data_IF_497661524367
#
_entry.id   IF_497661524367
#
_cell.length_a   1.000
_cell.length_b   1.000
_cell.length_c   1.000
_cell.angle_alpha   90.00
_cell.angle_beta   90.00
_cell.angle_gamma   90.00
#
_symmetry.space_group_name_H-M   'P 1'
#
loop_
_entity.id
_entity.type
_entity.pdbx_description
1 polymer ?
#
# COMPACT_ATOMS: atom_id res chain seq x y z
N UNK A 1 -13.06 -36.42 15.56
CA UNK A 1 -12.61 -36.44 13.98
C UNK A 1 -11.44 -35.55 13.43
N UNK A 2 -11.48 -34.69 14.37
CA UNK A 2 -10.01 -33.64 14.16
C UNK A 2 -8.70 -34.56 13.97
N UNK A 3 -8.25 -35.62 15.38
CA UNK A 3 -7.50 -36.18 15.74
C UNK A 3 -7.01 -37.55 14.13
N UNK A 4 -8.25 -37.65 14.09
CA UNK A 4 -8.32 -38.84 12.76
C UNK A 4 -7.79 -38.27 11.39
N UNK A 5 -8.15 -37.31 11.18
CA UNK A 5 -7.69 -36.04 10.29
C UNK A 5 -6.42 -35.67 10.10
N UNK A 6 -6.21 -35.22 11.59
CA UNK A 6 -4.23 -34.78 11.60
C UNK A 6 -3.81 -36.13 11.88
N UNK A 7 -4.23 -37.71 12.42
CA UNK A 7 -3.12 -38.37 11.56
C UNK A 7 -3.29 -39.49 10.42
N UNK A 8 -3.86 -38.25 9.08
CA UNK A 8 -4.30 -38.60 7.70
C UNK A 8 -5.28 -39.84 7.60
N UNK A 9 -5.98 -40.63 8.25
CA UNK A 9 -6.69 -41.39 8.56
C UNK A 9 -8.15 -41.01 8.08
N UNK A 10 -8.28 -39.61 7.73
CA UNK A 10 -9.53 -39.05 7.82
C UNK A 10 -9.14 -38.11 6.15
N UNK A 11 -10.03 -37.54 5.45
CA UNK A 11 -10.35 -36.94 4.61
C UNK A 11 -9.75 -36.05 5.33
N UNK A 12 -9.38 -34.34 4.66
CA UNK A 12 -9.02 -32.95 4.90
C UNK A 12 -10.24 -32.42 4.73
N UNK A 13 -10.54 -31.41 5.41
CA UNK A 13 -11.95 -30.69 5.91
C UNK A 13 -12.12 -29.97 4.37
N UNK A 14 -12.47 -29.56 3.57
CA UNK A 14 -12.57 -28.93 2.27
C UNK A 14 -13.49 -27.50 2.49
N UNK A 15 -12.39 -25.82 2.34
CA UNK A 15 -12.92 -24.74 2.52
C UNK A 15 -14.02 -24.52 1.37
N UNK A 16 -14.94 -24.05 1.97
CA UNK A 16 -16.53 -24.05 1.60
C UNK A 16 -16.11 -22.53 0.49
N UNK A 17 -15.62 -21.78 0.90
CA UNK A 17 -15.25 -20.54 -0.20
C UNK A 17 -14.24 -20.36 -1.25
N UNK A 18 -13.17 -21.59 -0.99
CA UNK A 18 -11.82 -21.58 -2.31
C UNK A 18 -11.66 -22.89 -2.54
N UNK A 19 -12.98 -23.90 -2.07
CA UNK A 19 -12.58 -25.38 -2.54
C UNK A 19 -11.38 -25.91 -2.30
N UNK A 20 -10.30 -25.21 -1.16
CA UNK A 20 -9.56 -25.56 -0.75
C UNK A 20 -9.19 -26.67 0.54
N UNK A 21 -8.46 -27.05 0.18
CA UNK A 21 -8.04 -28.46 1.73
C UNK A 21 -7.54 -27.03 2.54
N UNK A 22 -7.96 -27.37 3.63
CA UNK A 22 -8.14 -26.81 5.20
C UNK A 22 -7.09 -27.59 5.96
N UNK A 23 -5.85 -27.12 6.29
CA UNK A 23 -5.08 -27.99 6.77
C UNK A 23 -5.40 -28.54 7.92
N UNK A 24 -5.27 -29.72 8.60
CA UNK A 24 -5.86 -30.38 9.54
C UNK A 24 -5.11 -29.93 11.02
N UNK A 25 -3.84 -29.90 10.34
CA UNK A 25 -2.90 -29.28 11.53
C UNK A 25 -3.11 -27.78 11.99
N UNK A 26 -3.91 -27.20 11.36
CA UNK A 26 -4.10 -25.40 11.75
C UNK A 26 -4.89 -25.87 13.43
N UNK A 27 -4.62 -25.34 14.31
CA UNK A 27 -5.21 -25.29 15.70
C UNK A 27 -6.97 -24.57 15.26
N UNK A 28 -7.99 -25.21 16.35
CA UNK A 28 -9.02 -24.90 16.12
C UNK A 28 -9.53 -23.69 16.50
N UNK A 29 -8.85 -22.92 17.16
CA UNK A 29 -8.99 -21.32 17.32
C UNK A 29 -8.57 -20.09 15.94
N UNK A 30 -8.10 -20.59 14.97
CA UNK A 30 -7.78 -20.74 13.92
C UNK A 30 -8.73 -20.56 12.72
N UNK A 31 -9.07 -22.15 12.70
CA UNK A 31 -10.28 -22.67 11.55
C UNK A 31 -11.64 -21.99 11.79
N UNK A 32 -12.18 -22.17 13.10
CA UNK A 32 -13.05 -21.62 13.65
C UNK A 32 -13.34 -20.43 13.45
N UNK A 33 -14.84 -20.01 12.67
CA UNK A 33 -15.10 -18.42 12.18
C UNK A 33 -15.60 -17.78 13.63
N UNK A 34 -14.66 -16.68 14.08
CA UNK A 34 -15.87 -15.99 14.60
C UNK A 34 -17.36 -16.02 14.87
N UNK A 35 -18.51 -15.86 15.62
CA UNK A 35 -20.26 -15.79 15.92
C UNK A 35 -20.39 -14.85 14.88
N UNK A 36 -19.45 -13.64 15.26
CA UNK A 36 -19.53 -12.42 14.12
C UNK A 36 -19.92 -12.26 12.80
N UNK A 37 -19.20 -13.51 12.27
CA UNK A 37 -19.18 -13.60 10.74
C UNK A 37 -20.18 -14.61 10.05
N UNK A 38 -20.94 -15.23 11.05
CA UNK A 38 -22.20 -15.85 10.67
C UNK A 38 -22.02 -16.70 9.58
N UNK A 39 -20.29 -17.12 9.32
CA UNK A 39 -20.11 -18.46 8.92
C UNK A 39 -20.72 -19.92 9.33
N UNK A 40 -21.09 -20.63 8.77
CA UNK A 40 -21.86 -21.53 9.29
C UNK A 40 -21.19 -22.98 8.56
N UNK A 41 -19.72 -22.69 8.06
CA UNK A 41 -19.10 -23.72 7.04
C UNK A 41 -17.81 -23.49 7.44
N UNK A 42 -16.60 -24.50 7.19
CA UNK A 42 -15.56 -24.37 7.71
C UNK A 42 -14.91 -23.53 6.25
N UNK A 43 -14.56 -22.28 6.65
CA UNK A 43 -13.80 -21.44 6.11
C UNK A 43 -12.37 -20.92 6.73
N UNK A 44 -11.42 -20.39 5.90
CA UNK A 44 -10.28 -19.48 6.24
C UNK A 44 -10.59 -18.36 5.51
N UNK A 45 -11.77 -17.88 5.41
CA UNK A 45 -11.38 -16.57 4.79
C UNK A 45 -11.77 -15.39 5.96
N UNK A 46 -11.94 -15.96 6.95
CA UNK A 46 -12.00 -14.55 8.17
C UNK A 46 -10.06 -14.30 8.27
N UNK A 47 -9.13 -15.30 8.11
CA UNK A 47 -7.93 -15.23 8.03
C UNK A 47 -7.18 -14.43 7.19
N UNK A 48 -7.94 -14.37 5.50
CA UNK A 48 -7.72 -13.34 4.71
C UNK A 48 -7.95 -12.05 4.93
N UNK A 49 -6.45 -11.39 4.43
CA UNK A 49 -6.78 -9.93 4.26
C UNK A 49 -7.64 -9.25 3.43
N UNK A 50 -8.88 -8.36 4.63
CA UNK A 50 -9.51 -7.96 3.75
C UNK A 50 -9.77 -6.64 2.57
N UNK A 51 -8.15 -5.82 3.06
CA UNK A 51 -7.77 -4.83 2.00
C UNK A 51 -6.31 -4.79 1.46
N UNK A 52 -5.91 -6.11 0.74
CA UNK A 52 -5.30 -6.29 0.47
C UNK A 52 -5.11 -5.14 -0.67
N UNK A 53 -3.68 -4.04 -1.02
CA UNK A 53 -3.36 -3.04 -2.24
C UNK A 53 -3.13 -3.96 -3.35
N UNK A 54 -3.84 -3.54 -4.48
CA UNK A 54 -3.14 -4.58 -5.88
C UNK A 54 -0.99 -4.28 -5.36
N UNK A 55 -0.68 -6.07 -5.56
CA UNK A 55 0.58 -5.99 -5.40
C UNK A 55 1.15 -5.29 -6.85
N UNK A 56 2.04 -4.41 -6.87
CA UNK A 56 2.79 -3.79 -7.79
C UNK A 56 2.01 -2.52 -7.77
N UNK A 57 0.85 -1.98 -6.98
CA UNK A 57 0.86 -0.02 -6.79
C UNK A 57 2.35 0.21 -6.12
N UNK A 58 2.96 1.09 -7.04
CA UNK A 58 4.20 1.69 -6.37
C UNK A 58 3.45 3.11 -6.72
N UNK A 59 2.82 3.26 -5.60
CA UNK A 59 2.67 4.97 -5.60
C UNK A 59 3.76 5.75 -5.34
N UNK A 60 4.96 6.06 -6.24
CA UNK A 60 6.13 6.42 -6.15
C UNK A 60 6.03 8.18 -5.99
N UNK A 61 6.74 8.98 -5.27
CA UNK A 61 6.57 10.22 -5.44
C UNK A 61 7.09 10.68 -6.77
N UNK A 62 6.65 11.84 -7.70
CA UNK A 62 6.75 12.05 -9.04
C UNK A 62 8.32 13.03 -8.87
N UNK A 63 9.51 12.18 -9.55
CA UNK A 63 10.79 12.87 -9.74
C UNK A 63 10.81 13.90 -10.79
N UNK A 64 11.51 14.77 -11.07
CA UNK A 64 11.59 15.83 -12.47
C UNK A 64 11.12 16.37 -12.88
N UNK A 65 9.99 16.45 -12.48
CA UNK A 65 8.73 17.14 -13.33
C UNK A 65 8.94 18.26 -13.18
N UNK A 66 9.38 18.93 -14.32
CA UNK A 66 9.45 20.42 -14.77
C UNK A 66 7.98 20.93 -14.74
N UNK A 67 7.54 21.61 -14.09
CA UNK A 67 6.60 22.40 -14.47
C UNK A 67 6.66 23.28 -15.70
N UNK A 68 5.39 24.39 -15.66
CA UNK A 68 5.59 25.71 -16.44
C UNK A 68 6.74 26.31 -16.82
N UNK A 69 7.34 26.59 -17.80
CA UNK A 69 9.05 27.37 -17.43
C UNK A 69 8.09 28.56 -17.73
N UNK A 70 8.12 29.49 -16.67
CA UNK A 70 8.11 30.91 -17.10
C UNK A 70 9.51 31.90 -16.75
N UNK A 71 9.18 32.55 -18.12
CA UNK A 71 10.10 33.57 -18.43
C UNK A 71 10.14 35.16 -17.96
N UNK A 72 8.82 35.37 -17.09
CA UNK A 72 8.53 36.84 -16.30
C UNK A 72 8.92 36.37 -14.74
N UNK A 73 9.55 36.43 -13.84
CA UNK A 73 9.19 36.22 -12.49
C UNK A 73 7.44 36.69 -11.75
N UNK A 74 6.94 35.71 -11.09
CA UNK A 74 6.26 36.08 -10.35
C UNK A 74 6.17 36.39 -8.58
N UNK A 75 5.56 37.30 -8.25
CA UNK A 75 5.28 37.09 -6.73
C UNK A 75 5.33 35.90 -6.13
N UNK A 76 6.32 35.67 -5.37
CA UNK A 76 6.32 34.38 -4.32
C UNK A 76 6.74 33.32 -4.56
N UNK A 77 7.68 33.46 -5.76
CA UNK A 77 8.18 32.72 -6.14
C UNK A 77 9.90 32.99 -5.72
N UNK A 78 10.59 31.92 -6.01
CA UNK A 78 12.49 31.73 -5.75
C UNK A 78 12.84 32.48 -5.63
N UNK A 79 13.56 33.38 -5.23
CA UNK A 79 14.22 34.66 -5.43
C UNK A 79 15.45 34.26 -6.73
N UNK A 80 16.15 33.23 -6.28
CA UNK A 80 17.21 33.16 -7.11
C UNK A 80 16.69 32.05 -8.28
N UNK A 81 16.00 31.46 -8.16
CA UNK A 81 15.47 30.42 -9.60
C UNK A 81 14.46 30.88 -10.04
N UNK A 82 13.46 31.95 -9.99
CA UNK A 82 12.58 32.06 -10.33
C UNK A 82 11.06 30.61 -9.79
N UNK A 83 11.59 29.68 -9.54
CA UNK A 83 10.48 28.52 -9.46
C UNK A 83 9.50 28.49 -8.22
N UNK A 84 8.20 28.52 -8.39
CA UNK A 84 7.20 28.45 -7.35
C UNK A 84 7.13 27.43 -6.50
N UNK A 85 7.44 26.55 -6.26
CA UNK A 85 7.55 25.27 -5.74
C UNK A 85 8.45 25.50 -4.18
N UNK A 86 9.50 26.48 -4.15
CA UNK A 86 10.58 26.06 -2.69
C UNK A 86 10.79 28.01 -2.85
N UNK A 87 11.39 28.25 -1.34
CA UNK A 87 11.76 29.12 -1.51
C UNK A 87 13.73 29.46 -1.64
N UNK A 88 14.02 30.73 -1.63
CA UNK A 88 15.46 31.09 -1.90
C UNK A 88 16.48 30.16 -0.95
N UNK A 89 16.27 29.97 0.37
CA UNK A 89 16.92 29.34 0.84
C UNK A 89 16.89 27.61 0.88
N UNK A 90 16.19 27.05 0.24
CA UNK A 90 15.68 25.97 -0.07
C UNK A 90 15.85 25.60 -1.63
N UNK A 91 16.72 26.43 -2.48
CA UNK A 91 16.67 26.66 -3.41
C UNK A 91 18.03 25.16 -3.99
N UNK A 92 17.76 24.15 -4.89
CA UNK A 92 18.56 23.58 -5.65
C UNK A 92 19.48 24.09 -6.38
N UNK A 93 19.27 24.92 -6.96
CA UNK A 93 20.13 26.13 -7.90
C UNK A 93 21.87 26.74 -7.27
N UNK A 94 22.61 26.82 -7.71
CA UNK A 94 23.05 27.37 -7.41
C UNK A 94 23.64 28.93 -7.00
N UNK A 95 23.25 29.71 -5.44
CA UNK A 95 23.00 31.21 -5.20
C UNK A 95 23.81 31.64 -6.58
N UNK A 96 22.39 32.64 -7.07
CA UNK A 96 23.39 33.54 -8.25
C UNK A 96 23.15 34.89 -7.30
N UNK A 97 24.78 35.52 -8.19
CA UNK A 97 24.53 36.97 -7.62
C UNK A 97 23.62 37.70 -7.86
N UNK A 98 23.13 37.83 -9.27
CA UNK A 98 21.71 38.30 -9.59
C UNK A 98 20.86 37.78 -9.43
N UNK A 99 19.83 37.81 -8.94
CA UNK A 99 18.54 36.52 -8.57
C UNK A 99 17.25 36.63 -9.61
N UNK A 100 16.80 35.39 -10.19
CA UNK A 100 15.46 35.68 -10.51
C UNK A 100 14.59 36.77 -10.38
N UNK A 101 14.35 37.27 -9.20
CA UNK A 101 13.43 38.58 -8.88
C UNK A 101 13.38 39.95 -9.92
N UNK A 102 15.31 39.97 -10.02
CA UNK A 102 15.59 41.37 -10.46
C UNK A 102 15.85 41.47 -12.17
N UNK A 103 15.94 39.89 -12.95
CA UNK A 103 16.15 39.61 -14.05
C UNK A 103 15.32 39.46 -14.63
#
# INVERSE_FOLDING_TARGET
MQEARASGTAAPEMDAATGKMINPHNPQFITQAPWYLNQNKPSLKHQQAWNLKAPGAKDWYKRGTKGDVKTKFIKGACTNCGATTHTAKECVERPRSVGAKFT
#
